data_IF_145445591773
#
_entry.id   IF_145445591773
#
_cell.length_a   1.000
_cell.length_b   1.000
_cell.length_c   1.000
_cell.angle_alpha   90.00
_cell.angle_beta   90.00
_cell.angle_gamma   90.00
#
_symmetry.space_group_name_H-M   'P 1'
#
loop_
_entity.id
_entity.type
_entity.pdbx_description
1 polymer ?
#
# COMPACT_ATOMS: atom_id res chain seq x y z
N UNK A 1 11.89 30.26 -0.01
CA UNK A 1 11.31 29.46 -0.35
C UNK A 1 10.77 28.42 0.30
N UNK A 2 9.89 27.80 0.99
CA UNK A 2 9.32 26.96 1.33
C UNK A 2 9.51 25.77 0.88
N UNK A 3 10.13 24.70 0.74
CA UNK A 3 10.72 24.07 -0.03
C UNK A 3 9.40 23.12 -0.46
N UNK A 4 9.53 22.51 -1.84
CA UNK A 4 8.48 22.10 -2.78
C UNK A 4 8.00 20.79 -1.73
N UNK A 5 7.25 20.31 -1.71
CA UNK A 5 6.19 19.00 -0.67
C UNK A 5 6.15 18.26 -1.59
N UNK A 6 6.77 16.85 -1.60
CA UNK A 6 7.15 15.83 -2.57
C UNK A 6 5.46 14.80 -2.05
N UNK A 7 4.67 14.55 -2.72
CA UNK A 7 3.03 13.91 -2.88
C UNK A 7 3.04 12.47 -3.10
N UNK A 8 2.81 11.97 -2.96
CA UNK A 8 2.63 10.05 -3.28
C UNK A 8 1.45 10.02 -3.27
N UNK A 9 0.81 8.94 -4.33
CA UNK A 9 -0.55 8.47 -4.30
C UNK A 9 -0.16 7.21 -4.17
N UNK A 10 -0.42 6.42 -3.05
CA UNK A 10 -0.77 4.60 -3.28
C UNK A 10 -1.59 4.36 -4.20
N UNK A 11 -0.74 3.10 -5.49
CA UNK A 11 -1.38 2.77 -6.35
C UNK A 11 -1.78 1.34 -6.22
N UNK A 12 -3.13 1.21 -6.28
CA UNK A 12 -3.24 -0.62 -5.80
C UNK A 12 -3.49 -1.21 -7.37
N UNK A 13 -2.53 -2.31 -7.58
CA UNK A 13 -2.57 -2.71 -9.21
C UNK A 13 -3.44 -3.29 -9.18
N UNK A 14 -4.71 -3.68 -9.13
CA UNK A 14 -6.08 -4.71 -8.68
C UNK A 14 -7.15 -4.35 -10.04
N UNK A 15 -7.18 -3.25 -10.47
CA UNK A 15 -8.07 -3.04 -11.94
C UNK A 15 -7.66 -3.55 -12.76
N UNK A 16 -7.28 -5.30 -12.94
CA UNK A 16 -6.98 -5.27 -14.26
C UNK A 16 -7.27 -7.21 -14.36
N UNK A 17 -7.62 -7.79 -15.39
CA UNK A 17 -7.36 -9.15 -14.97
C UNK A 17 -6.16 -10.02 -15.01
N UNK A 18 -5.73 -10.57 -13.81
CA UNK A 18 -4.67 -11.17 -13.42
C UNK A 18 -4.58 -12.40 -13.54
N UNK A 19 -4.14 -13.63 -13.64
CA UNK A 19 -3.47 -14.89 -13.55
C UNK A 19 -4.56 -15.22 -12.39
N UNK A 20 -3.83 -15.39 -11.41
CA UNK A 20 -4.57 -15.70 -10.15
C UNK A 20 -6.08 -15.68 -9.58
N UNK A 21 -6.35 -14.09 -10.50
CA UNK A 21 -7.58 -14.02 -10.27
C UNK A 21 -8.86 -14.96 -11.16
N UNK A 22 -8.29 -14.85 -12.68
CA UNK A 22 -8.88 -15.75 -13.00
C UNK A 22 -9.01 -17.24 -12.41
N UNK A 23 -8.06 -17.81 -11.65
CA UNK A 23 -8.26 -19.22 -11.39
C UNK A 23 -9.37 -19.15 -9.99
N UNK A 24 -9.43 -17.89 -8.84
CA UNK A 24 -10.33 -17.82 -8.39
C UNK A 24 -11.49 -17.64 -8.37
N UNK A 25 -11.76 -16.61 -9.49
CA UNK A 25 -12.88 -15.51 -9.68
C UNK A 25 -13.56 -15.87 -11.08
N UNK A 26 -12.62 -16.40 -11.68
CA UNK A 26 -13.40 -16.73 -13.03
C UNK A 26 -12.48 -15.69 -13.88
N UNK A 27 -12.71 -16.13 -15.56
CA UNK A 27 -12.19 -15.43 -16.56
C UNK A 27 -12.79 -14.00 -16.36
N UNK A 28 -11.53 -12.86 -16.51
CA UNK A 28 -11.51 -11.54 -16.62
C UNK A 28 -11.95 -10.77 -15.33
N UNK A 29 -11.83 -11.69 -14.11
CA UNK A 29 -12.37 -10.82 -12.77
C UNK A 29 -11.47 -9.80 -12.62
N UNK A 30 -12.00 -8.77 -12.27
CA UNK A 30 -10.93 -7.30 -11.57
C UNK A 30 -11.60 -7.04 -10.53
N UNK A 31 -11.35 -6.53 -9.45
CA UNK A 31 -11.74 -5.42 -8.45
C UNK A 31 -13.17 -4.60 -9.48
N UNK A 32 -12.97 -3.90 -10.74
CA UNK A 32 -14.33 -3.67 -11.56
C UNK A 32 -15.23 -4.55 -10.87
N UNK A 33 -15.19 -5.75 -10.75
CA UNK A 33 -16.68 -6.49 -10.78
C UNK A 33 -17.37 -6.39 -9.50
N UNK A 34 -16.67 -6.12 -8.36
CA UNK A 34 -17.34 -5.68 -7.21
C UNK A 34 -17.55 -3.92 -7.45
N UNK A 35 -17.30 -3.46 -7.77
CA UNK A 35 -17.79 -2.13 -8.13
C UNK A 35 -19.32 -1.92 -8.87
N UNK A 36 -19.09 -2.95 -9.86
CA UNK A 36 -20.52 -3.43 -11.05
C UNK A 36 -21.63 -3.88 -10.16
N UNK A 37 -21.51 -4.42 -9.25
CA UNK A 37 -22.57 -5.38 -8.51
C UNK A 37 -22.71 -4.44 -7.19
N UNK A 38 -22.07 -3.62 -6.81
CA UNK A 38 -22.37 -2.92 -5.70
C UNK A 38 -23.62 -2.33 -5.68
N UNK A 39 -24.40 -2.37 -4.72
CA UNK A 39 -25.75 -1.89 -4.16
C UNK A 39 -25.71 -0.34 -3.22
N UNK A 40 -26.91 0.09 -3.04
CA UNK A 40 -26.96 1.18 -1.92
C UNK A 40 -27.46 0.21 -0.70
N UNK A 41 -26.89 0.73 0.30
CA UNK A 41 -27.30 -0.19 1.45
C UNK A 41 -28.59 0.56 2.59
N UNK A 42 -28.90 1.77 2.49
CA UNK A 42 -29.69 2.67 3.31
C UNK A 42 -29.89 3.73 2.23
N UNK A 43 -31.38 4.48 2.42
CA UNK A 43 -31.52 5.71 1.69
C UNK A 43 -30.40 6.61 1.64
N UNK A 44 -30.32 6.99 0.55
CA UNK A 44 -29.19 8.23 0.01
C UNK A 44 -27.99 7.77 0.73
N UNK A 45 -27.40 6.65 0.16
CA UNK A 45 -26.36 6.20 -0.23
C UNK A 45 -25.66 6.35 -1.03
N UNK A 46 -24.45 6.84 -1.55
CA UNK A 46 -23.99 7.61 -2.73
C UNK A 46 -23.35 6.18 -3.34
N UNK A 47 -23.11 5.14 -2.77
CA UNK A 47 -23.19 4.17 -3.76
C UNK A 47 -24.10 3.28 -4.62
N UNK A 48 -23.59 2.77 -5.72
CA UNK A 48 -22.15 3.04 -6.05
C UNK A 48 -21.85 4.20 -7.10
N UNK A 49 -20.60 4.32 -6.16
CA UNK A 49 -19.43 4.91 -7.32
C UNK A 49 -18.84 4.54 -8.53
N UNK A 50 -19.14 5.41 -9.57
CA UNK A 50 -18.85 4.99 -10.89
C UNK A 50 -17.49 5.41 -11.01
N UNK A 51 -16.42 5.48 -11.82
CA UNK A 51 -15.21 5.55 -12.17
C UNK A 51 -15.59 7.32 -13.07
N UNK A 52 -15.02 7.63 -13.34
CA UNK A 52 -15.24 8.78 -14.18
C UNK A 52 -14.81 8.80 -15.78
N UNK A 53 -13.85 7.51 -16.21
CA UNK A 53 -13.41 7.09 -17.18
C UNK A 53 -13.66 5.62 -17.61
N UNK A 54 -14.69 5.41 -16.95
CA UNK A 54 -15.58 4.07 -16.77
C UNK A 54 -14.37 2.93 -16.20
N UNK A 55 -14.75 1.40 -16.73
CA UNK A 55 -14.00 -0.05 -15.96
C UNK A 55 -12.72 0.11 -16.82
N UNK A 56 -11.69 0.63 -16.96
CA UNK A 56 -10.73 0.45 -17.72
C UNK A 56 -9.12 -0.39 -16.84
N UNK A 57 -8.55 -1.23 -18.10
CA UNK A 57 -7.92 -2.46 -17.66
C UNK A 57 -6.59 -1.59 -17.49
N UNK A 58 -6.21 -1.63 -16.53
CA UNK A 58 -4.72 -0.70 -15.97
C UNK A 58 -3.61 -1.51 -16.67
N UNK A 59 -3.30 -2.60 -17.23
CA UNK A 59 -3.02 -3.67 -18.09
C UNK A 59 -2.26 -2.48 -19.51
N UNK A 60 -3.08 -1.98 -19.50
CA UNK A 60 -2.90 -1.33 -21.00
C UNK A 60 -2.11 -0.05 -20.91
N UNK A 61 -1.40 0.12 -21.35
CA UNK A 61 -0.60 1.52 -21.55
C UNK A 61 -1.05 2.62 -21.48
N UNK A 62 -2.08 2.82 -22.90
CA UNK A 62 -2.98 3.75 -22.70
C UNK A 62 -3.72 4.16 -21.36
N UNK A 63 -3.63 3.56 -20.58
CA UNK A 63 -4.53 3.95 -19.41
C UNK A 63 -3.73 4.42 -18.49
N UNK A 64 -2.58 4.20 -18.64
CA UNK A 64 -1.40 4.38 -17.12
C UNK A 64 -0.76 5.64 -17.99
N UNK A 65 -0.57 5.89 -19.44
CA UNK A 65 -0.32 6.85 -19.50
C UNK A 65 -1.40 8.30 -19.10
N UNK A 66 -2.25 7.76 -19.59
CA UNK A 66 -3.32 9.07 -18.74
C UNK A 66 -3.36 9.32 -17.46
N UNK A 67 -3.65 8.09 -16.72
CA UNK A 67 -3.00 8.29 -15.01
C UNK A 67 -1.80 9.17 -14.53
N UNK A 68 -1.00 8.91 -15.43
CA UNK A 68 0.41 9.86 -15.15
C UNK A 68 0.25 11.04 -15.21
N UNK A 69 -0.53 11.27 -16.40
CA UNK A 69 -0.97 13.07 -16.91
C UNK A 69 -2.12 13.48 -15.75
N UNK A 70 -2.88 13.15 -15.50
CA UNK A 70 -4.10 13.31 -14.30
C UNK A 70 -2.85 13.94 -13.05
N UNK A 71 -2.31 12.13 -12.19
CA UNK A 71 -1.25 13.07 -11.36
C UNK A 71 -0.19 13.79 -11.28
N UNK A 72 0.75 14.32 -12.57
CA UNK A 72 1.52 14.94 -13.06
C UNK A 72 0.38 16.32 -12.97
N UNK A 73 -0.31 16.44 -13.79
CA UNK A 73 -1.06 17.94 -13.65
C UNK A 73 -2.07 18.46 -12.70
N UNK A 74 -2.47 17.45 -11.77
CA UNK A 74 -2.68 17.85 -10.44
C UNK A 74 -1.81 18.03 -9.09
N UNK A 75 -0.60 17.86 -9.51
CA UNK A 75 0.57 18.18 -8.28
C UNK A 75 1.00 17.08 -7.38
N UNK A 76 0.56 15.82 -7.85
CA UNK A 76 1.08 14.17 -7.17
C UNK A 76 2.73 14.30 -8.12
N UNK A 77 3.68 14.21 -7.31
CA UNK A 77 5.13 13.78 -7.73
C UNK A 77 5.28 12.36 -7.83
N UNK A 78 4.52 11.58 -7.53
CA UNK A 78 4.55 9.90 -8.03
C UNK A 78 4.33 8.93 -7.20
N UNK A 79 4.58 8.12 -7.60
CA UNK A 79 3.18 6.51 -7.26
C UNK A 79 4.02 5.74 -6.41
N UNK A 80 3.02 5.00 -4.83
CA UNK A 80 3.30 4.57 -4.26
C UNK A 80 3.22 2.70 -4.40
N UNK A 81 3.38 2.26 -5.22
CA UNK A 81 3.24 0.66 -5.73
C UNK A 81 3.26 0.14 -5.13
N UNK A 82 1.58 -0.48 -4.06
CA UNK A 82 1.23 -1.62 -3.59
C UNK A 82 2.05 -2.85 -4.43
N UNK A 83 3.30 -3.29 -4.07
CA UNK A 83 3.83 -4.56 -4.86
C UNK A 83 3.74 -5.64 -4.03
N UNK A 84 3.26 -6.41 -4.49
CA UNK A 84 2.92 -8.02 -3.98
C UNK A 84 4.59 -8.95 -4.32
N UNK A 85 4.60 -9.71 -3.66
CA UNK A 85 5.07 -11.11 -3.84
C UNK A 85 5.56 -11.79 -2.34
N UNK A 86 5.13 -13.72 -3.16
CA UNK A 86 5.09 -14.48 -2.45
C UNK A 86 5.69 -15.43 -2.33
N UNK A 87 7.17 -15.34 -1.90
CA UNK A 87 8.08 -16.31 -2.00
C UNK A 87 8.67 -17.04 -3.00
N UNK A 88 8.84 -16.02 -4.29
CA UNK A 88 9.18 -16.18 -5.50
C UNK A 88 8.18 -15.98 -6.71
N UNK A 89 6.86 -16.05 -6.18
CA UNK A 89 5.66 -15.77 -7.24
C UNK A 89 4.94 -14.26 -7.19
N UNK A 90 5.58 -13.26 -8.09
CA UNK A 90 4.49 -11.77 -7.84
C UNK A 90 3.43 -12.03 -8.19
N UNK A 91 2.38 -10.85 -7.68
CA UNK A 91 0.73 -10.98 -8.13
C UNK A 91 0.80 -9.53 -8.20
N UNK A 92 -0.18 -9.11 -9.53
CA UNK A 92 -1.05 -7.93 -9.57
C UNK A 92 0.27 -6.88 -10.33
N UNK A 93 1.43 -7.53 -10.78
CA UNK A 93 2.48 -6.78 -11.29
C UNK A 93 2.34 -5.96 -12.59
N UNK A 94 0.99 -6.13 -13.12
CA UNK A 94 1.77 -5.72 -14.60
C UNK A 94 1.19 -4.29 -14.69
N UNK A 95 0.48 -3.58 -13.81
CA UNK A 95 0.14 -2.41 -13.82
C UNK A 95 1.69 -1.20 -13.95
N UNK A 96 2.73 -2.13 -12.82
CA UNK A 96 4.06 -1.43 -12.85
C UNK A 96 4.98 -2.12 -14.28
N UNK A 97 4.71 -3.50 -13.81
CA UNK A 97 5.95 -4.03 -15.09
C UNK A 97 5.65 -3.63 -16.78
N UNK A 98 4.40 -3.67 -16.77
CA UNK A 98 4.14 -4.07 -18.57
C UNK A 98 3.55 -2.47 -18.64
N UNK A 99 2.83 -1.58 -17.66
CA UNK A 99 2.63 -0.18 -18.29
C UNK A 99 3.43 0.78 -17.84
N UNK A 100 3.44 0.97 -16.51
CA UNK A 100 3.99 1.98 -15.79
C UNK A 100 5.50 2.50 -15.97
N UNK A 101 6.09 1.02 -16.16
CA UNK A 101 7.75 1.54 -16.33
C UNK A 101 7.96 1.38 -18.09
N UNK A 102 6.61 1.02 -19.11
CA UNK A 102 6.83 1.67 -20.07
C UNK A 102 6.27 2.66 -20.85
N UNK A 103 5.61 3.67 -19.98
CA UNK A 103 4.92 4.27 -20.20
C UNK A 103 5.91 5.79 -20.85
N UNK A 104 5.55 6.26 -21.75
CA UNK A 104 6.81 7.32 -22.73
C UNK A 104 6.67 8.99 -21.97
N UNK A 105 5.53 8.94 -21.01
CA UNK A 105 5.43 9.77 -20.12
C UNK A 105 5.86 9.91 -18.48
N UNK A 106 6.52 8.48 -18.24
CA UNK A 106 6.51 7.90 -16.86
C UNK A 106 7.64 8.83 -16.12
N UNK A 107 8.12 9.44 -16.91
CA UNK A 107 9.31 10.11 -16.30
C UNK A 107 8.68 11.74 -15.32
N UNK A 108 7.45 11.98 -15.49
CA UNK A 108 6.79 13.00 -15.09
C UNK A 108 6.40 12.99 -13.86
N UNK A 109 6.67 11.32 -12.90
CA UNK A 109 6.20 11.17 -12.44
C UNK A 109 7.38 10.17 -11.29
N UNK A 110 7.87 10.63 -10.42
CA UNK A 110 8.48 9.33 -9.66
C UNK A 110 7.73 7.92 -9.18
N UNK A 111 8.43 6.89 -8.62
CA UNK A 111 7.91 5.93 -8.04
C UNK A 111 9.02 4.92 -7.21
N UNK A 112 8.19 4.35 -5.91
CA UNK A 112 8.85 3.55 -5.52
C UNK A 112 7.61 2.20 -4.46
N UNK A 113 8.19 1.60 -4.20
CA UNK A 113 7.52 0.16 -4.02
C UNK A 113 7.09 0.31 -1.73
N UNK A 114 6.03 -0.17 -1.95
CA UNK A 114 5.69 -0.88 -0.61
C UNK A 114 5.59 -2.71 -0.60
N UNK A 115 5.98 -3.05 -0.13
CA UNK A 115 5.79 -4.62 -0.32
C UNK A 115 4.50 -4.84 0.91
N UNK A 116 3.37 -5.24 0.30
CA UNK A 116 2.23 -5.69 0.92
C UNK A 116 2.19 -6.89 1.71
N UNK A 117 2.94 -7.21 2.15
CA UNK A 117 3.57 -8.13 2.88
C UNK A 117 3.08 -9.02 3.79
N UNK A 118 1.73 -9.32 3.61
CA UNK A 118 0.39 -9.50 3.87
C UNK A 118 -0.36 -10.79 3.65
N UNK A 119 -0.95 -11.48 4.33
CA UNK A 119 -1.78 -12.71 3.62
C UNK A 119 -3.06 -12.02 2.77
N UNK A 120 -2.60 -12.81 1.26
CA UNK A 120 -4.28 -12.82 0.55
C UNK A 120 -5.33 -13.61 1.04
N UNK A 121 -6.40 -13.04 0.91
CA UNK A 121 -7.69 -13.85 1.17
C UNK A 121 -8.56 -13.41 0.11
N UNK A 122 -10.25 -14.19 0.61
CA UNK A 122 -11.21 -14.00 -0.92
C UNK A 122 -12.19 -12.85 -0.47
N UNK A 123 -12.20 -12.23 -1.45
CA UNK A 123 -13.13 -10.85 -1.26
C UNK A 123 -14.11 -11.10 -2.33
N UNK A 124 -15.23 -10.71 -2.14
CA UNK A 124 -15.67 -9.83 -1.01
C UNK A 124 -15.62 -10.79 0.53
N UNK A 125 -15.53 -10.72 1.85
CA UNK A 125 -15.25 -11.53 2.95
C UNK A 125 -16.66 -12.39 2.76
N UNK A 126 -16.75 -13.37 2.90
CA UNK A 126 -18.17 -14.45 2.74
C UNK A 126 -18.62 -14.28 4.58
N UNK A 127 -19.61 -14.22 4.74
CA UNK A 127 -20.53 -13.85 6.19
C UNK A 127 -20.11 -14.99 7.01
N UNK A 128 -19.41 -15.94 7.05
CA UNK A 128 -19.00 -17.17 7.79
C UNK A 128 -17.52 -17.26 8.33
N UNK A 129 -17.05 -15.61 8.11
CA UNK A 129 -15.93 -15.85 9.21
C UNK A 129 -15.89 -14.84 10.68
N UNK A 130 -15.59 -15.39 11.78
CA UNK A 130 -15.56 -14.56 12.43
C UNK A 130 -15.72 -13.19 12.93
N UNK A 131 -15.31 -12.68 12.50
CA UNK A 131 -15.17 -11.17 12.03
C UNK A 131 -15.31 -10.41 10.56
N UNK A 132 -15.92 -9.61 10.34
CA UNK A 132 -16.73 -9.16 9.45
C UNK A 132 -15.60 -7.52 9.13
N UNK A 133 -14.77 -8.10 7.61
CA UNK A 133 -14.10 -6.51 7.33
C UNK A 133 -12.73 -7.26 8.13
N UNK A 134 -12.11 -5.93 8.09
CA UNK A 134 -10.65 -5.64 8.63
C UNK A 134 -10.74 -5.57 10.14
N UNK A 135 -11.42 -6.05 10.72
CA UNK A 135 -11.52 -6.10 12.46
C UNK A 135 -10.77 -7.45 12.89
N UNK A 136 -10.21 -8.14 12.02
CA UNK A 136 -9.50 -9.16 12.53
C UNK A 136 -7.70 -9.03 12.57
N UNK A 137 -7.25 -10.05 12.54
CA UNK A 137 -5.59 -10.06 12.97
C UNK A 137 -5.29 -9.89 11.40
N UNK A 138 -5.75 -10.72 10.52
CA UNK A 138 -5.75 -10.65 8.95
C UNK A 138 -7.12 -10.26 8.53
N UNK A 139 -6.92 -10.54 6.48
CA UNK A 139 -7.57 -10.31 5.76
C UNK A 139 -8.66 -12.09 5.80
N UNK A 140 -9.55 -11.86 6.72
CA UNK A 140 -10.27 -13.19 7.50
C UNK A 140 -11.31 -12.99 6.80
N UNK A 141 -10.74 -14.11 4.91
CA UNK A 141 -11.76 -14.91 4.66
C UNK A 141 -11.54 -16.34 5.47
N UNK A 142 -12.80 -17.05 4.96
CA UNK A 142 -11.97 -18.48 6.05
C UNK A 142 -11.32 -19.25 5.15
N UNK A 143 -10.78 -18.90 4.41
CA UNK A 143 -10.30 -19.79 2.97
C UNK A 143 -8.56 -18.58 2.52
N UNK A 144 -7.36 -18.74 3.11
CA UNK A 144 -6.25 -17.94 2.05
C UNK A 144 -6.54 -18.69 0.94
N UNK A 145 -6.06 -17.34 -0.16
CA UNK A 145 -5.66 -17.67 -1.21
C UNK A 145 -4.01 -17.84 -2.09
N UNK A 146 -3.45 -16.76 -0.81
CA UNK A 146 -1.84 -16.72 -1.28
C UNK A 146 -1.69 -16.19 0.53
N UNK A 147 -0.68 -17.06 1.15
CA UNK A 147 0.46 -17.24 2.63
C UNK A 147 1.61 -16.16 2.19
N UNK A 148 1.57 -15.24 3.09
CA UNK A 148 3.17 -14.66 3.25
C UNK A 148 4.01 -15.61 4.50
N UNK A 149 5.09 -15.86 4.06
CA UNK A 149 6.19 -16.56 4.83
C UNK A 149 7.59 -15.88 4.46
N UNK A 150 7.67 -15.02 5.68
CA UNK A 150 9.21 -14.70 5.68
C UNK A 150 10.43 -15.81 5.99
N UNK A 151 11.45 -15.25 5.74
CA UNK A 151 12.76 -15.78 6.17
C UNK A 151 13.27 -14.78 5.81
N UNK A 152 15.26 -14.70 6.23
CA UNK A 152 16.01 -14.10 5.51
C UNK A 152 16.18 -14.34 4.02
N UNK A 153 16.47 -15.71 3.81
CA UNK A 153 16.33 -15.78 2.35
C UNK A 153 15.52 -15.17 1.45
N UNK A 154 14.44 -15.30 1.55
CA UNK A 154 13.22 -14.20 1.02
C UNK A 154 13.08 -13.07 0.99
N UNK A 155 13.64 -12.44 2.18
CA UNK A 155 13.77 -11.30 2.19
C UNK A 155 15.36 -10.57 1.18
N UNK A 156 15.92 -11.24 1.53
CA UNK A 156 17.40 -11.33 0.51
C UNK A 156 17.09 -10.95 -0.92
N UNK A 157 15.87 -12.61 -1.36
CA UNK A 157 15.71 -12.49 -2.86
C UNK A 157 14.75 -11.09 -3.67
N UNK A 158 13.36 -10.98 -2.42
CA UNK A 158 12.55 -9.55 -2.67
C UNK A 158 14.25 -8.63 -2.95
N UNK A 159 14.77 -8.21 -1.87
CA UNK A 159 15.32 -6.84 -2.05
C UNK A 159 16.58 -6.54 -3.44
N UNK A 160 17.52 -8.03 -3.92
CA UNK A 160 18.17 -8.60 -4.71
C UNK A 160 17.19 -8.42 -6.28
N UNK A 161 15.65 -8.80 -6.24
CA UNK A 161 14.62 -8.09 -7.31
C UNK A 161 14.53 -7.21 -7.48
N UNK A 162 14.59 -6.20 -6.18
CA UNK A 162 14.26 -4.70 -6.07
C UNK A 162 15.82 -3.91 -7.09
N UNK A 163 16.28 -4.61 -6.15
CA UNK A 163 17.81 -3.80 -6.74
C UNK A 163 18.18 -3.89 -8.50
N UNK A 164 17.68 -4.91 -8.56
CA UNK A 164 17.77 -5.51 -10.44
C UNK A 164 16.95 -4.66 -10.80
N UNK A 165 15.76 -4.70 -10.60
CA UNK A 165 14.74 -4.47 -11.69
C UNK A 165 14.32 -2.98 -11.77
N UNK A 166 13.58 -2.46 -10.37
CA UNK A 166 13.50 -1.25 -10.50
C UNK A 166 14.22 -0.23 -9.49
N UNK A 167 15.14 -0.30 -8.56
CA UNK A 167 16.30 0.85 -7.27
C UNK A 167 17.26 1.95 -8.75
N UNK A 168 17.74 1.10 -9.86
CA UNK A 168 18.05 1.44 -11.10
C UNK A 168 17.45 2.48 -12.36
N UNK A 169 15.95 2.26 -12.11
CA UNK A 169 15.21 3.19 -12.55
C UNK A 169 15.47 4.84 -12.24
N UNK A 170 15.87 5.63 -13.72
CA UNK A 170 15.43 7.40 -13.57
C UNK A 170 14.80 7.74 -12.73
N UNK A 171 13.27 7.71 -12.74
CA UNK A 171 12.63 8.09 -12.27
C UNK A 171 12.29 6.89 -10.44
N UNK A 172 12.82 6.33 -9.96
CA UNK A 172 12.96 5.87 -8.49
C UNK A 172 13.38 6.88 -8.16
N UNK A 173 12.08 6.62 -6.69
CA UNK A 173 12.41 7.72 -5.75
C UNK A 173 13.73 7.40 -4.56
N UNK A 174 14.18 8.08 -4.82
CA UNK A 174 15.77 8.12 -4.24
C UNK A 174 15.61 9.57 -2.86
N UNK A 175 16.10 9.29 -1.62
CA UNK A 175 16.78 10.23 -0.96
C UNK A 175 18.48 9.89 -0.35
N UNK A 176 19.24 11.12 -0.59
CA UNK A 176 20.94 10.49 -0.69
C UNK A 176 21.10 9.74 -1.23
N UNK A 177 20.37 9.26 -2.43
CA UNK A 177 20.87 7.67 -3.46
C UNK A 177 20.69 6.87 -2.60
N UNK A 178 20.09 6.95 -1.58
CA UNK A 178 19.35 5.44 -1.61
C UNK A 178 17.89 5.34 -1.69
N UNK A 179 17.40 4.21 -2.31
CA UNK A 179 16.44 4.13 -2.79
C UNK A 179 15.43 3.75 -1.66
N UNK A 180 14.27 4.47 -2.16
CA UNK A 180 13.10 4.64 -1.13
C UNK A 180 12.15 3.10 -1.00
N UNK A 181 12.14 2.54 -0.15
CA UNK A 181 11.28 1.33 -0.28
C UNK A 181 10.52 1.04 1.47
N UNK A 182 9.06 0.36 1.17
CA UNK A 182 8.18 0.41 2.22
C UNK A 182 7.94 -1.04 2.27
N UNK A 183 7.60 -0.81 3.86
CA UNK A 183 6.35 -2.41 3.88
C UNK A 183 5.20 -2.25 4.40
N UNK A 184 4.47 -2.69 4.05
CA UNK A 184 3.08 -2.95 4.47
C UNK A 184 3.09 -3.46 6.38
N UNK A 185 3.31 -4.54 6.01
CA UNK A 185 3.01 -5.33 7.76
C UNK A 185 4.21 -5.82 8.25
N UNK A 186 5.17 -5.06 8.63
CA UNK A 186 6.34 -5.42 9.66
C UNK A 186 5.99 -5.84 11.15
N UNK A 187 4.57 -6.24 11.89
CA UNK A 187 4.74 -6.73 12.47
C UNK A 187 4.69 -8.27 12.23
N UNK A 188 4.48 -8.78 11.30
CA UNK A 188 4.42 -9.71 10.29
C UNK A 188 5.69 -10.13 10.12
N UNK A 189 6.34 -9.41 9.38
CA UNK A 189 7.73 -9.35 9.12
C UNK A 189 8.77 -9.77 10.07
N UNK A 190 8.65 -8.65 11.66
CA UNK A 190 9.17 -9.19 12.94
C UNK A 190 8.86 -10.36 13.28
N UNK A 191 7.66 -11.32 13.47
CA UNK A 191 7.37 -12.77 13.53
C UNK A 191 8.73 -13.36 13.41
N UNK A 192 9.23 -12.77 12.39
CA UNK A 192 10.05 -14.14 11.61
C UNK A 192 11.88 -13.27 11.58
N UNK A 193 11.96 -12.38 11.70
CA UNK A 193 13.48 -11.36 11.16
C UNK A 193 13.19 -10.69 12.27
N UNK A 194 13.98 -10.82 13.23
CA UNK A 194 14.66 -9.50 14.20
C UNK A 194 14.61 -7.59 13.43
N UNK A 195 13.83 -6.97 14.05
CA UNK A 195 13.89 -5.26 12.89
C UNK A 195 15.47 -5.03 12.67
N UNK A 196 16.63 -5.07 13.92
CA UNK A 196 18.05 -5.20 13.51
C UNK A 196 18.25 -6.16 12.19
N UNK A 197 18.12 -7.18 12.51
CA UNK A 197 18.57 -8.14 11.10
C UNK A 197 17.81 -7.65 9.74
N UNK A 198 16.53 -7.30 9.89
CA UNK A 198 15.76 -6.93 8.54
C UNK A 198 17.11 -5.62 7.96
N UNK A 199 16.49 -4.49 8.99
CA UNK A 199 17.77 -3.68 8.40
C UNK A 199 19.07 -3.81 7.72
N UNK A 200 19.67 -4.88 8.51
CA UNK A 200 20.94 -5.34 8.22
C UNK A 200 20.70 -5.64 6.70
N UNK A 201 20.12 -7.11 6.81
CA UNK A 201 20.08 -8.13 5.25
C UNK A 201 19.70 -6.81 4.60
N UNK A 202 19.07 -5.79 4.09
CA UNK A 202 18.16 -5.12 3.13
C UNK A 202 19.44 -3.97 2.94
N UNK A 203 20.22 -3.32 3.50
CA UNK A 203 21.72 -2.46 3.58
C UNK A 203 22.48 -3.29 2.71
N UNK A 204 23.34 -4.52 3.48
CA UNK A 204 23.92 -5.19 2.55
C UNK A 204 23.75 -5.76 1.30
N UNK A 205 22.43 -5.93 0.82
CA UNK A 205 21.88 -6.82 -0.29
C UNK A 205 21.98 -5.54 -1.10
N UNK A 206 21.19 -3.97 -0.77
CA UNK A 206 21.25 -3.06 -1.48
C UNK A 206 23.02 -2.68 -2.05
N UNK A 207 23.90 -2.76 -0.74
CA UNK A 207 25.27 -2.36 -0.99
C UNK A 207 26.44 -3.29 -2.22
N UNK A 208 25.34 -4.67 -1.99
CA UNK A 208 26.06 -5.42 -2.95
C UNK A 208 25.44 -5.00 -4.46
N UNK A 209 24.41 -4.12 -4.77
CA UNK A 209 24.20 -3.95 -5.71
C UNK A 209 24.20 -2.49 -6.46
N UNK A 210 25.45 -1.87 -5.57
CA UNK A 210 25.85 -0.55 -5.75
C UNK A 210 25.37 0.94 -4.83
N UNK A 211 23.99 0.36 -4.41
CA UNK A 211 23.64 1.26 -4.07
C UNK A 211 23.93 1.44 -2.31
N UNK A 212 23.82 2.80 -1.84
CA UNK A 212 24.31 2.85 -0.64
C UNK A 212 23.58 2.59 0.61
N UNK A 213 22.82 2.29 0.59
CA UNK A 213 21.79 1.48 1.02
C UNK A 213 20.45 1.59 0.78
N UNK A 214 19.41 1.36 1.76
CA UNK A 214 17.83 1.69 1.34
C UNK A 214 17.25 2.84 2.46
N UNK A 215 16.31 3.44 1.82
CA UNK A 215 15.81 4.10 3.39
C UNK A 215 14.18 3.85 2.77
N UNK A 216 13.96 3.57 4.22
CA UNK A 216 13.27 2.93 4.89
C UNK A 216 12.13 3.52 5.41
N UNK A 217 11.19 3.38 4.49
CA UNK A 217 9.90 4.23 4.96
C UNK A 217 8.62 3.46 5.75
N UNK A 218 8.65 2.93 6.81
CA UNK A 218 7.77 2.03 7.74
C UNK A 218 6.17 2.65 7.65
N UNK A 219 5.27 1.90 7.32
CA UNK A 219 4.01 2.06 7.78
C UNK A 219 3.92 1.37 9.20
N UNK A 220 3.30 2.21 9.94
CA UNK A 220 3.06 1.82 10.84
C UNK A 220 1.31 2.18 11.63
N UNK A 221 0.88 2.16 10.54
CA UNK A 221 -0.70 2.79 10.76
C UNK A 221 -1.40 1.13 10.11
N UNK A 222 -2.47 0.38 10.25
CA UNK A 222 -3.45 -0.78 9.63
C UNK A 222 -2.42 -1.92 9.76
N UNK A 223 -1.90 -2.36 10.86
CA UNK A 223 -1.58 -3.50 11.50
C UNK A 223 -2.41 -3.92 12.55
N UNK A 224 -3.15 -5.17 12.64
CA UNK A 224 -3.93 -6.27 13.54
C UNK A 224 -4.02 -6.02 15.59
N UNK A 225 -3.36 -5.10 15.69
CA UNK A 225 -3.32 -4.12 17.09
C UNK A 225 -4.18 -3.29 17.64
N UNK A 226 -4.58 -2.21 16.72
CA UNK A 226 -4.48 -0.59 16.73
C UNK A 226 -5.47 -0.08 16.96
N UNK A 227 -5.91 0.61 17.93
CA UNK A 227 -7.46 1.63 18.38
C UNK A 227 -7.17 2.62 17.54
N UNK A 228 -6.23 2.85 17.41
CA UNK A 228 -6.26 4.12 16.21
C UNK A 228 -5.55 3.98 14.90
N UNK A 229 -5.96 3.99 14.01
CA UNK A 229 -6.14 3.61 12.65
C UNK A 229 -4.22 4.05 12.01
N UNK A 230 -4.00 4.61 12.62
CA UNK A 230 -2.52 5.62 12.12
C UNK A 230 -1.27 4.97 13.06
N UNK A 231 -1.66 4.49 14.31
CA UNK A 231 -0.23 3.52 15.16
C UNK A 231 0.91 4.38 15.49
N UNK A 232 1.03 5.59 15.97
CA UNK A 232 2.11 6.46 16.52
C UNK A 232 3.00 5.80 17.23
N UNK A 233 2.07 5.22 18.25
CA UNK A 233 2.40 3.90 19.10
C UNK A 233 3.68 3.43 19.12
N UNK A 234 3.87 3.38 17.39
CA UNK A 234 5.05 1.87 17.17
C UNK A 234 5.87 3.13 16.93
N UNK A 235 6.48 4.19 16.69
CA UNK A 235 7.10 5.09 16.25
C UNK A 235 8.68 4.72 17.24
N UNK A 236 8.11 4.56 18.43
CA UNK A 236 9.61 4.34 19.39
C UNK A 236 10.30 3.14 19.08
N UNK A 237 9.49 1.91 18.90
CA UNK A 237 10.08 0.91 18.71
C UNK A 237 10.57 0.95 16.82
N UNK A 238 10.20 1.68 16.27
CA UNK A 238 10.54 1.95 14.56
C UNK A 238 11.76 2.70 14.75
N UNK A 239 12.42 3.76 16.04
CA UNK A 239 13.70 4.42 16.18
C UNK A 239 14.56 3.76 16.65
N UNK A 240 14.34 2.65 17.76
CA UNK A 240 15.14 1.80 17.90
C UNK A 240 15.62 0.78 17.22
N UNK A 241 14.69 0.30 16.49
CA UNK A 241 14.90 -0.68 15.38
C UNK A 241 15.88 0.00 13.69
N UNK A 242 15.90 2.08 14.35
CA UNK A 242 16.79 2.22 13.49
C UNK A 242 16.14 2.41 11.90
N UNK A 243 15.03 2.36 11.32
CA UNK A 243 14.15 3.01 10.31
C UNK A 243 14.84 4.42 10.00
N UNK A 244 14.34 4.85 8.81
CA UNK A 244 14.79 6.26 8.24
C UNK A 244 13.36 6.76 8.25
N UNK A 245 11.90 6.80 8.20
CA UNK A 245 11.19 7.05 8.38
C UNK A 245 9.71 6.29 9.05
N UNK A 246 8.66 6.96 8.85
CA UNK A 246 6.98 6.31 9.05
C UNK A 246 6.06 7.05 8.39
N UNK A 247 5.35 6.04 7.93
CA UNK A 247 3.77 6.81 7.72
C UNK A 247 2.74 5.73 7.75
N UNK A 248 1.31 6.46 7.79
CA UNK A 248 0.19 5.80 8.20
C UNK A 248 -0.70 5.33 7.12
N UNK A 249 -0.59 4.14 6.61
CA UNK A 249 -1.57 3.99 4.93
C UNK A 249 -2.61 4.00 5.19
N UNK A 250 -3.54 3.98 6.59
CA UNK A 250 -4.99 4.20 6.82
C UNK A 250 -5.54 5.74 7.02
N UNK A 251 -6.59 5.71 6.43
CA UNK A 251 -7.38 7.32 6.71
C UNK A 251 -9.37 6.62 7.36
N UNK A 252 -8.31 6.30 8.51
CA UNK A 252 -10.04 5.91 9.43
C UNK A 252 -10.62 7.31 9.87
N UNK A 253 -11.61 7.12 10.40
CA UNK A 253 -12.14 7.78 11.71
C UNK A 253 -11.93 7.07 13.03
N UNK A 254 -11.31 8.21 13.83
CA UNK A 254 -11.04 8.03 15.40
C UNK A 254 -12.02 7.22 16.00
N UNK A 255 -11.84 6.65 16.80
CA UNK A 255 -12.75 5.62 17.46
C UNK A 255 -13.95 6.52 18.53
N UNK A 256 -14.06 7.70 19.38
CA UNK A 256 -14.44 8.70 18.91
C UNK A 256 -15.34 9.64 18.15
N UNK A 257 -15.16 9.67 17.14
CA UNK A 257 -15.79 10.25 16.38
C UNK A 257 -17.06 9.40 15.45
N UNK A 258 -17.02 8.06 15.93
CA UNK A 258 -17.82 6.81 15.61
C UNK A 258 -19.10 7.35 16.37
N UNK A 259 -19.61 8.41 17.62
CA UNK A 259 -20.60 8.66 17.91
C UNK A 259 -21.27 9.72 17.52
N UNK A 260 -20.60 10.60 16.38
CA UNK A 260 -21.28 10.93 15.31
C UNK A 260 -21.97 10.69 14.03
N UNK A 261 -21.13 9.32 14.16
CA UNK A 261 -21.87 8.25 12.47
C UNK A 261 -23.48 7.83 13.36
N UNK A 262 -24.61 7.89 12.34
CA UNK A 262 -25.94 7.61 12.70
C UNK A 262 -25.43 6.01 12.60
N UNK A 263 -26.30 5.43 13.33
CA UNK A 263 -26.19 3.57 13.16
C UNK A 263 -27.13 3.03 11.92
N UNK A 264 -27.99 3.89 11.21
CA UNK A 264 -29.14 3.55 10.51
C UNK A 264 -28.41 4.05 8.89
N UNK A 265 -27.78 5.31 9.43
CA UNK A 265 -27.02 5.81 8.24
C UNK A 265 -25.22 6.58 8.91
N UNK A 266 -24.81 5.26 8.25
CA UNK A 266 -22.85 5.62 8.31
C UNK A 266 -22.63 6.49 7.89
N UNK A 267 -23.06 7.67 7.24
CA UNK A 267 -22.07 8.79 6.58
C UNK A 267 -21.63 9.63 7.46
N UNK A 268 -20.33 10.15 7.19
CA UNK A 268 -20.17 11.45 8.36
C UNK A 268 -19.44 12.46 6.96
N UNK A 269 -19.37 13.36 7.53
CA UNK A 269 -18.88 14.89 7.05
C UNK A 269 -17.29 14.09 6.81
N UNK A 270 -16.75 14.76 5.65
CA UNK A 270 -15.22 14.48 4.90
C UNK A 270 -14.72 15.54 5.72
N UNK A 271 -14.96 16.95 6.24
CA UNK A 271 -14.30 17.37 7.44
C UNK A 271 -13.94 16.69 8.64
N UNK A 272 -14.84 15.59 9.15
CA UNK A 272 -14.13 15.11 9.92
C UNK A 272 -13.03 13.99 10.02
N UNK A 273 -12.90 13.64 8.69
CA UNK A 273 -11.71 12.73 8.32
C UNK A 273 -10.33 13.94 8.21
N UNK A 274 -10.74 15.20 7.94
CA UNK A 274 -9.67 16.01 7.94
C UNK A 274 -9.21 16.23 9.14
N UNK A 275 -10.09 16.73 10.19
CA UNK A 275 -9.83 16.64 11.47
C UNK A 275 -9.17 15.52 12.00
N UNK A 276 -9.63 14.31 11.86
CA UNK A 276 -8.92 13.10 12.39
C UNK A 276 -7.21 13.38 11.55
N UNK A 277 -7.03 13.23 10.14
CA UNK A 277 -5.69 13.54 9.90
C UNK A 277 -4.76 14.08 10.29
N UNK A 278 -5.18 15.33 10.39
CA UNK A 278 -4.34 16.33 11.22
C UNK A 278 -4.14 16.12 12.91
N UNK A 279 -4.69 15.55 13.73
CA UNK A 279 -4.39 15.02 14.60
C UNK A 279 -3.51 13.79 14.69
N UNK A 280 -3.82 12.58 13.70
CA UNK A 280 -2.51 11.52 13.67
C UNK A 280 -1.32 12.22 12.87
N UNK A 281 -1.28 13.13 11.96
CA UNK A 281 -0.13 13.85 11.85
C UNK A 281 0.68 14.14 12.88
N UNK A 282 -0.15 15.34 13.45
CA UNK A 282 0.48 16.03 14.80
C UNK A 282 1.05 14.90 15.91
N UNK A 283 0.29 13.81 15.97
CA UNK A 283 0.85 12.60 16.71
C UNK A 283 2.15 12.10 16.65
N UNK A 284 1.83 11.66 14.98
CA UNK A 284 3.82 10.87 14.15
C UNK A 284 4.65 11.90 14.29
N UNK A 285 4.06 13.60 14.23
CA UNK A 285 5.39 14.84 14.66
C UNK A 285 5.59 14.70 15.78
N UNK A 286 4.61 14.34 16.75
CA UNK A 286 4.47 14.32 18.50
C UNK A 286 5.98 13.24 18.73
N UNK A 287 5.71 11.93 17.93
CA UNK A 287 6.66 10.49 18.41
C UNK A 287 8.45 11.03 17.46
N UNK A 288 7.91 12.17 16.67
CA UNK A 288 9.30 12.46 15.50
C UNK A 288 9.60 11.52 14.87
N UNK A 289 10.25 11.74 13.52
CA UNK A 289 10.54 11.13 12.56
C UNK A 289 11.30 10.02 13.57
N UNK A 290 11.67 8.49 13.27
CA UNK A 290 12.94 7.67 13.36
C UNK A 290 14.04 8.01 13.25
#
# INVERSE_FOLDING_TARGET
>A
MKAKKEVFAIYFPSWHPDRHYEQWYGKGFSEWELMKTTKPLFPGHLQPKEPLWGYFDESDPAWMEKQIDLAADHGITGFMFDWYWYSGEQFLEKPLDETFLHAPNRNRLKFFLMWANHNWGVWPALRKTKSIGMLGTENQSGQLLLEIRHSEADLRAVIEFCCQKYFGCENYWKIDGKPVYSFYNCNKLFEFIPPGDVLKIINETAKRHGFPGIFTLMNIGCCEDNDYFCGWGRIPKMKEAGFDSVFAYNSGLRRDYLQYVAKDKPTYDFSFKMKNQQYCWERIAEGGLP
#
